data_IF_212611482209
#
_entry.id   IF_212611482209
#
_cell.length_a   1.000
_cell.length_b   1.000
_cell.length_c   1.000
_cell.angle_alpha   90.00
_cell.angle_beta   90.00
_cell.angle_gamma   90.00
#
_symmetry.space_group_name_H-M   'P 1'
#
loop_
_entity.id
_entity.type
_entity.pdbx_description
1 polymer ?
#
# COMPACT_ATOMS: atom_id res chain seq x y z
N UNK A 1 -35.12 -30.38 -1.26
CA UNK A 1 -34.17 -30.51 -0.50
C UNK A 1 -32.12 -29.90 -1.19
N UNK A 2 -32.25 -29.14 0.18
CA UNK A 2 -31.51 -27.69 -0.21
C UNK A 2 -30.43 -27.55 -1.03
N UNK A 3 -30.45 -26.85 -2.12
CA UNK A 3 -29.07 -26.20 -2.44
C UNK A 3 -28.62 -25.85 -1.17
N UNK A 4 -27.64 -25.91 -0.68
CA UNK A 4 -26.52 -25.37 0.40
C UNK A 4 -25.55 -24.57 -0.68
N UNK A 5 -26.46 -23.37 -1.25
CA UNK A 5 -24.95 -22.42 -2.09
C UNK A 5 -24.81 -21.84 -0.76
N UNK A 6 -22.90 -21.52 -1.40
CA UNK A 6 -22.29 -20.90 -0.41
C UNK A 6 -22.85 -20.04 0.31
N UNK A 7 -22.62 -19.26 1.27
CA UNK A 7 -23.03 -17.69 1.54
C UNK A 7 -21.97 -17.01 0.84
N UNK A 8 -22.00 -16.57 -0.01
CA UNK A 8 -21.07 -15.64 -0.74
C UNK A 8 -20.61 -14.68 0.11
N UNK A 9 -20.02 -14.70 0.29
CA UNK A 9 -19.18 -14.16 1.65
C UNK A 9 -18.82 -12.85 1.16
N UNK A 10 -19.90 -11.98 1.09
CA UNK A 10 -19.80 -10.63 1.44
C UNK A 10 -18.37 -10.06 0.60
N UNK A 11 -17.83 -10.07 -0.78
CA UNK A 11 -16.93 -9.65 -1.45
C UNK A 11 -17.09 -8.02 -1.76
N UNK A 12 -17.12 -7.13 -0.53
CA UNK A 12 -16.77 -6.01 -0.95
C UNK A 12 -15.75 -5.88 -1.69
N UNK A 13 -15.86 -5.17 -2.66
CA UNK A 13 -14.93 -5.14 -4.22
C UNK A 13 -13.66 -4.65 -3.08
N UNK A 14 -12.71 -5.75 -3.25
CA UNK A 14 -11.37 -5.51 -2.49
C UNK A 14 -10.63 -4.37 -3.83
N UNK A 15 -10.74 -2.80 -3.60
CA UNK A 15 -10.64 -2.45 -4.23
C UNK A 15 -9.15 -2.54 -4.55
N UNK A 16 -9.01 -2.01 -5.94
CA UNK A 16 -7.60 -2.11 -7.17
C UNK A 16 -6.76 -1.64 -6.31
N UNK A 17 -6.46 -0.85 -5.25
CA UNK A 17 -5.58 0.01 -4.45
C UNK A 17 -5.13 -1.52 -3.70
N UNK A 18 -5.78 -2.27 -2.73
CA UNK A 18 -5.24 -3.19 -2.07
C UNK A 18 -4.76 -4.63 -2.63
N UNK A 19 -4.99 -4.87 -4.03
CA UNK A 19 -4.42 -5.72 -4.81
C UNK A 19 -3.05 -5.32 -5.22
N UNK A 20 -2.73 -3.48 -5.47
CA UNK A 20 -1.57 -3.12 -6.50
C UNK A 20 -0.78 -3.11 -5.25
N UNK A 21 -1.06 -2.54 -3.97
CA UNK A 21 -0.43 -3.07 -2.76
C UNK A 21 0.18 -4.23 -2.37
N UNK A 22 -0.62 -5.07 -2.69
CA UNK A 22 -0.03 -6.59 -2.19
C UNK A 22 1.19 -6.81 -3.49
N UNK A 23 1.20 -6.56 -4.45
CA UNK A 23 1.82 -6.99 -6.30
C UNK A 23 2.93 -5.92 -5.55
N UNK A 24 3.08 -4.53 -5.30
CA UNK A 24 4.23 -4.58 -5.21
C UNK A 24 5.01 -4.16 -3.77
N UNK A 25 4.55 -4.99 -2.98
CA UNK A 25 4.70 -5.12 -1.12
C UNK A 25 6.93 -5.52 -1.51
N UNK A 26 6.92 -6.79 -2.20
CA UNK A 26 8.43 -6.98 -1.81
C UNK A 26 9.14 -5.68 -2.72
N UNK A 27 8.70 -5.05 -4.03
CA UNK A 27 9.71 -4.39 -4.62
C UNK A 27 9.63 -2.62 -3.88
N UNK A 28 8.39 -2.25 -3.05
CA UNK A 28 8.38 -1.41 -2.04
C UNK A 28 9.46 -1.63 -0.73
N UNK A 29 9.06 -2.79 -0.36
CA UNK A 29 10.16 -3.11 0.94
C UNK A 29 11.86 -3.29 0.37
N UNK A 30 12.01 -3.40 -1.00
CA UNK A 30 13.52 -3.50 -1.74
C UNK A 30 14.06 -2.06 -1.95
N UNK A 31 13.07 -1.53 -2.23
CA UNK A 31 13.41 0.35 -2.74
C UNK A 31 13.35 1.37 -2.13
N UNK A 32 12.21 1.26 -1.07
CA UNK A 32 11.75 1.93 0.00
C UNK A 32 12.83 2.44 0.92
N UNK A 33 13.04 4.03 1.14
CA UNK A 33 14.50 4.01 2.26
C UNK A 33 13.14 4.34 3.55
N UNK A 34 14.15 4.30 4.76
CA UNK A 34 13.70 4.45 5.86
C UNK A 34 12.82 5.75 6.13
N UNK A 35 13.55 7.33 5.34
CA UNK A 35 12.93 8.32 5.47
C UNK A 35 11.58 8.00 4.56
N UNK A 36 11.55 7.41 3.31
CA UNK A 36 9.85 7.22 3.00
C UNK A 36 8.82 6.99 3.60
N UNK A 37 9.51 5.91 4.42
CA UNK A 37 8.98 4.71 5.44
C UNK A 37 8.39 5.82 6.60
N UNK A 38 8.97 6.77 6.86
CA UNK A 38 8.71 7.55 7.86
C UNK A 38 7.95 8.87 7.30
N UNK A 39 7.57 9.19 6.20
CA UNK A 39 6.88 10.26 6.09
C UNK A 39 5.49 9.40 5.25
N UNK A 40 5.91 8.03 5.24
CA UNK A 40 4.52 7.81 5.14
C UNK A 40 3.42 7.38 5.92
N UNK A 41 4.36 7.45 6.76
CA UNK A 41 3.61 6.79 8.34
C UNK A 41 2.76 8.13 9.00
N UNK A 42 4.11 9.15 8.99
CA UNK A 42 3.77 10.60 9.13
C UNK A 42 1.90 11.16 8.65
N UNK A 43 2.07 11.02 7.19
CA UNK A 43 0.64 11.17 6.57
C UNK A 43 -0.06 10.41 6.45
N UNK A 44 -0.26 9.35 7.06
CA UNK A 44 -0.84 8.48 7.21
C UNK A 44 -1.96 8.37 8.79
N UNK A 45 -1.05 9.24 9.68
CA UNK A 45 -1.14 9.69 10.89
C UNK A 45 -1.89 10.72 10.96
N UNK A 46 -1.48 11.43 9.90
CA UNK A 46 -1.90 13.16 9.60
C UNK A 46 -3.37 12.93 9.04
N UNK A 47 -3.83 12.03 8.44
CA UNK A 47 -4.99 11.21 7.97
C UNK A 47 -5.72 10.63 8.84
N UNK A 48 -5.43 10.56 10.13
CA UNK A 48 -6.00 9.90 11.01
C UNK A 48 -6.13 8.23 10.72
N UNK A 49 -5.25 7.83 9.82
CA UNK A 49 -5.20 6.47 9.68
C UNK A 49 -4.58 5.14 10.33
N UNK A 50 -3.43 6.02 10.85
CA UNK A 50 -2.96 5.19 11.85
C UNK A 50 -2.79 6.33 13.34
N UNK A 51 -2.65 5.47 14.10
CA UNK A 51 -2.27 6.44 15.91
C UNK A 51 -0.94 6.56 15.75
N UNK A 52 -0.57 7.47 16.85
CA UNK A 52 0.52 7.53 17.57
C UNK A 52 1.83 6.31 17.79
N UNK A 53 0.57 5.61 18.21
CA UNK A 53 1.32 4.56 19.33
C UNK A 53 1.24 2.99 18.21
N UNK A 54 0.57 3.21 16.98
CA UNK A 54 0.44 2.25 16.02
C UNK A 54 1.87 2.58 15.12
N UNK A 55 1.87 4.08 14.98
CA UNK A 55 3.36 4.32 13.97
C UNK A 55 4.25 3.91 14.98
N UNK A 56 4.35 4.39 15.84
CA UNK A 56 5.75 4.24 17.26
C UNK A 56 6.00 2.49 17.56
N UNK A 57 5.19 1.92 17.17
CA UNK A 57 5.44 0.59 17.91
C UNK A 57 5.93 -0.40 16.56
N UNK A 58 5.75 0.23 15.20
CA UNK A 58 6.41 -0.03 14.02
C UNK A 58 7.80 0.69 13.45
N UNK A 59 7.65 1.83 14.55
CA UNK A 59 9.23 2.32 14.33
C UNK A 59 10.25 1.13 14.79
N UNK A 60 9.83 1.43 16.64
CA UNK A 60 10.16 0.56 17.26
C UNK A 60 10.59 -1.26 17.29
N UNK A 61 9.39 -1.49 16.71
CA UNK A 61 9.05 -3.24 16.70
C UNK A 61 10.25 -3.61 15.47
N UNK A 62 10.30 -2.73 14.41
CA UNK A 62 11.15 -2.91 13.13
C UNK A 62 12.27 -2.83 13.30
N UNK A 63 13.71 -3.24 13.60
CA UNK A 63 14.51 -2.15 13.52
C UNK A 63 15.16 -2.25 11.82
N UNK A 64 14.68 -3.27 10.81
CA UNK A 64 15.03 -3.52 9.64
C UNK A 64 14.24 -2.69 8.64
N UNK A 65 14.35 -1.91 7.75
CA UNK A 65 13.96 -1.25 6.44
C UNK A 65 12.51 -2.20 6.09
N UNK A 66 12.95 -3.22 5.71
CA UNK A 66 12.34 -4.15 5.10
C UNK A 66 11.10 -4.35 6.00
N UNK A 67 11.15 -4.86 6.89
CA UNK A 67 10.22 -5.19 8.60
C UNK A 67 9.19 -3.69 8.59
N UNK A 68 9.76 -2.59 8.72
CA UNK A 68 8.86 -1.63 8.57
C UNK A 68 8.02 -1.05 7.36
N UNK A 69 8.45 -1.69 6.32
CA UNK A 69 7.58 -1.44 4.90
C UNK A 69 6.67 -2.67 5.10
N UNK A 70 7.19 -3.99 5.41
CA UNK A 70 6.18 -4.89 5.28
C UNK A 70 4.82 -4.56 6.55
N UNK A 71 5.90 -4.49 7.61
CA UNK A 71 4.02 -3.51 8.95
C UNK A 71 3.57 -2.40 8.60
N UNK A 72 3.90 -1.94 8.01
CA UNK A 72 2.87 -0.54 7.25
C UNK A 72 1.85 -0.60 6.08
N UNK A 73 2.35 -2.21 5.13
CA UNK A 73 1.48 -2.12 4.32
C UNK A 73 0.53 -3.74 5.01
N UNK A 74 1.08 -3.98 6.21
CA UNK A 74 -0.15 -4.96 6.60
C UNK A 74 -1.08 -3.90 7.67
N UNK A 75 -0.64 -3.07 7.99
CA UNK A 75 -1.61 -2.05 8.96
C UNK A 75 -2.76 -1.38 7.85
N UNK A 76 -2.26 -0.63 7.03
CA UNK A 76 -2.59 0.00 5.60
C UNK A 76 -3.91 -1.03 4.92
N UNK A 77 -3.47 -2.38 4.59
CA UNK A 77 -4.32 -3.46 4.36
C UNK A 77 -5.68 -3.74 5.65
N UNK A 78 -5.09 -3.54 6.73
CA UNK A 78 -6.16 -3.95 8.00
C UNK A 78 -7.06 -2.94 8.11
N UNK A 79 -6.80 -1.40 8.12
CA UNK A 79 -7.31 -0.46 8.48
C UNK A 79 -8.45 -0.53 7.14
N UNK A 80 -7.91 -0.79 5.69
CA UNK A 80 -9.07 -0.86 4.60
C UNK A 80 -8.63 -0.07 3.86
N UNK A 81 -9.73 -0.05 2.64
CA UNK A 81 -9.48 0.36 0.79
C UNK A 81 -8.85 1.86 0.72
N UNK A 82 -9.09 2.84 2.06
CA UNK A 82 -9.22 4.25 1.81
C UNK A 82 -8.25 4.61 2.60
N UNK A 83 -7.79 3.84 3.26
CA UNK A 83 -5.96 3.74 3.63
C UNK A 83 -4.97 3.19 2.64
N UNK A 84 -5.23 2.50 1.89
CA UNK A 84 -4.71 1.81 1.07
C UNK A 84 -4.44 3.06 -0.68
N UNK A 85 -5.46 3.70 -0.42
CA UNK A 85 -5.66 5.20 -1.29
C UNK A 85 -4.59 6.25 -0.90
N UNK A 86 -4.77 6.46 0.11
CA UNK A 86 -3.90 7.09 0.68
C UNK A 86 -2.69 6.68 1.15
N UNK A 87 -2.19 5.47 1.07
CA UNK A 87 -0.72 5.23 0.57
C UNK A 87 -0.05 5.64 -0.54
N UNK A 88 -1.03 5.35 -1.21
CA UNK A 88 -0.65 5.72 -2.39
C UNK A 88 0.03 6.84 -3.20
N UNK A 89 -1.48 7.50 -2.54
CA UNK A 89 -0.88 9.61 -2.81
C UNK A 89 -0.31 10.11 -2.35
N UNK A 90 0.38 9.49 -0.95
CA UNK A 90 1.20 10.18 -0.22
C UNK A 90 2.81 9.57 -0.77
N UNK A 91 2.74 8.35 -1.37
CA UNK A 91 3.80 7.96 -1.73
C UNK A 91 3.90 8.60 -3.23
N UNK A 92 3.22 8.81 -4.11
CA UNK A 92 3.19 9.57 -5.02
C UNK A 92 3.80 11.11 -4.69
N UNK A 93 3.28 11.74 -3.54
CA UNK A 93 4.03 12.97 -3.12
C UNK A 93 5.65 13.20 -2.44
N UNK A 94 5.55 12.40 -1.89
CA UNK A 94 7.08 11.93 -1.20
C UNK A 94 7.77 11.32 -2.16
N UNK A 95 7.76 10.60 -3.03
CA UNK A 95 8.56 9.91 -3.86
C UNK A 95 8.29 9.35 -5.51
N UNK A 96 7.66 10.87 -6.35
CA UNK A 96 7.19 9.97 -7.54
C UNK A 96 8.07 8.90 -8.41
N UNK A 97 8.86 9.19 -8.32
CA UNK A 97 10.18 7.71 -8.96
C UNK A 97 9.76 6.38 -8.26
N UNK A 98 9.51 6.74 -7.17
CA UNK A 98 9.31 5.52 -6.17
C UNK A 98 7.80 4.91 -7.23
N UNK A 99 7.42 5.77 -6.20
CA UNK A 99 5.73 5.00 -7.40
C UNK A 99 5.50 5.37 -8.82
N UNK A 100 6.80 5.39 -9.35
CA UNK A 100 6.81 4.74 -10.94
C UNK A 100 7.36 3.64 -11.54
N UNK A 101 8.49 3.23 -10.11
CA UNK A 101 9.09 1.97 -10.47
C UNK A 101 7.94 0.94 -9.71
N UNK A 102 7.55 1.10 -8.65
CA UNK A 102 6.42 0.12 -8.21
C UNK A 102 5.08 0.10 -9.10
N UNK A 103 5.27 0.75 -10.32
CA UNK A 103 4.00 0.57 -10.85
C UNK A 103 2.67 1.34 -10.46
N UNK A 104 2.48 1.82 -9.71
CA UNK A 104 1.03 2.10 -9.20
C UNK A 104 0.74 3.36 -10.12
N UNK A 105 1.68 4.20 -10.90
CA UNK A 105 1.83 5.43 -11.81
C UNK A 105 0.57 3.89 -13.62
N UNK A 106 -0.46 3.75 -13.24
CA UNK A 106 -1.43 4.05 -13.99
C UNK A 106 -2.94 3.03 -13.98
N UNK A 107 -4.09 3.75 -13.81
CA UNK A 107 -5.04 2.95 -14.22
C UNK A 107 -5.67 2.58 -15.11
N UNK A 108 -5.15 1.14 -15.38
CA UNK A 108 -5.83 0.45 -15.64
C UNK A 108 -6.22 -0.96 -15.61
N UNK A 109 -7.74 -1.89 -15.41
CA UNK A 109 -7.55 -2.90 -15.54
C UNK A 109 -7.54 -3.56 -16.99
N UNK A 110 -6.62 -4.01 -17.67
CA UNK A 110 -6.53 -4.34 -18.82
C UNK A 110 -6.05 -3.78 -19.87
N UNK A 111 -4.73 -3.61 -20.53
CA UNK A 111 -3.97 -4.14 -21.78
C UNK A 111 -2.86 -4.87 -21.80
N UNK A 112 -2.79 -5.82 -22.12
CA UNK A 112 -1.28 -6.36 -22.30
C UNK A 112 -0.37 -5.32 -23.42
N UNK A 113 0.74 -4.80 -22.68
CA UNK A 113 1.72 -4.36 -23.46
C UNK A 113 1.67 -3.10 -23.97
N UNK A 114 2.00 -1.95 -22.63
CA UNK A 114 2.74 -0.69 -22.92
C UNK A 114 2.97 -0.54 -21.67
N UNK A 115 4.50 -0.75 -22.06
CA UNK A 115 5.37 0.32 -21.13
C UNK A 115 5.73 1.22 -20.90
N UNK A 116 4.86 1.85 -19.69
CA UNK A 116 4.34 3.29 -19.57
C UNK A 116 5.64 3.98 -19.12
N UNK A 117 6.41 4.19 -19.95
CA UNK A 117 7.86 5.10 -19.93
C UNK A 117 7.82 6.19 -18.53
N UNK A 118 7.79 6.17 -17.72
CA UNK A 118 8.17 7.50 -16.59
C UNK A 118 9.71 8.29 -17.04
N UNK A 119 9.39 9.17 -17.90
CA UNK A 119 10.66 9.98 -18.11
C UNK A 119 10.58 11.27 -16.93
N UNK A 120 12.32 11.50 -16.59
CA UNK A 120 12.70 12.28 -15.53
C UNK A 120 12.55 13.66 -16.00
#
# INVERSE_FOLDING_TARGET
RGSFGKPQRSESPRTMADKELDRVRPQFVNKVTKEVINQLLDGLLHDGVLNEEEKDAVVEENDSRAAKARCLIDKVKRKGSEASSKMIAHLKSVDKTLYCELGLSNAQPAQPGERSICFP
#
